data_IF_921163240704
#
_entry.id   IF_921163240704
#
_cell.length_a   1.000
_cell.length_b   1.000
_cell.length_c   1.000
_cell.angle_alpha   90.00
_cell.angle_beta   90.00
_cell.angle_gamma   90.00
#
_symmetry.space_group_name_H-M   'P 1'
#
loop_
_entity.id
_entity.type
_entity.pdbx_description
1 polymer ?
#
# COMPACT_ATOMS: atom_id res chain seq x y z
N UNK A 1 -13.71 -16.35 -8.78
CA UNK A 1 -13.27 -15.41 -8.86
C UNK A 1 -13.41 -14.26 -9.61
N UNK A 2 -13.26 -12.89 -9.18
CA UNK A 2 -13.97 -11.68 -9.49
C UNK A 2 -13.57 -11.37 -10.87
N UNK A 3 -14.88 -11.12 -11.32
CA UNK A 3 -14.65 -10.20 -12.69
C UNK A 3 -13.08 -9.00 -12.79
N UNK A 4 -12.31 -9.34 -13.77
CA UNK A 4 -11.27 -8.24 -13.88
C UNK A 4 -11.88 -6.62 -13.81
N UNK A 5 -13.18 -6.41 -14.53
CA UNK A 5 -13.58 -5.35 -14.27
C UNK A 5 -14.12 -4.81 -13.39
N UNK A 6 -14.77 -6.10 -12.22
CA UNK A 6 -15.36 -6.01 -11.17
C UNK A 6 -14.47 -5.48 -10.10
N UNK A 7 -12.98 -6.21 -10.05
CA UNK A 7 -11.98 -5.82 -9.23
C UNK A 7 -11.59 -4.25 -9.24
N UNK A 8 -11.49 -4.21 -10.84
CA UNK A 8 -10.98 -2.67 -11.22
C UNK A 8 -11.76 -0.91 -10.54
N UNK A 9 -12.64 -1.60 -10.41
CA UNK A 9 -13.86 -0.71 -9.82
C UNK A 9 -13.25 -0.05 -8.43
N UNK A 10 -12.10 -1.13 -7.83
CA UNK A 10 -11.91 -0.97 -6.55
C UNK A 10 -10.52 -0.22 -6.32
N UNK A 11 -9.74 -0.06 -7.90
CA UNK A 11 -8.69 0.22 -8.03
C UNK A 11 -8.56 1.44 -9.33
N UNK A 12 -8.64 2.64 -9.02
CA UNK A 12 -8.99 3.29 -9.89
C UNK A 12 -7.55 3.57 -11.08
N UNK A 13 -6.48 3.36 -10.37
CA UNK A 13 -5.63 3.55 -11.13
C UNK A 13 -5.02 2.07 -11.87
N UNK A 14 -5.53 1.36 -11.59
CA UNK A 14 -4.73 0.05 -12.05
C UNK A 14 -5.90 0.20 -13.08
N UNK A 15 -7.28 0.89 -13.23
CA UNK A 15 -7.98 0.41 -14.31
C UNK A 15 -7.98 1.56 -15.48
N UNK A 16 -7.45 2.86 -14.93
CA UNK A 16 -6.76 3.61 -16.15
C UNK A 16 -5.64 3.01 -16.73
N UNK A 17 -4.35 2.67 -16.54
CA UNK A 17 -3.18 1.61 -16.86
C UNK A 17 -4.12 0.06 -17.74
N UNK A 18 -4.90 -0.48 -17.48
CA UNK A 18 -5.58 -1.27 -18.12
C UNK A 18 -6.57 -1.01 -19.32
N UNK A 19 -7.13 0.23 -19.04
CA UNK A 19 -7.60 0.99 -20.38
C UNK A 19 -6.62 1.65 -21.54
N UNK A 20 -5.48 2.04 -20.74
CA UNK A 20 -4.15 2.28 -21.41
C UNK A 20 -3.40 0.78 -22.04
N UNK A 21 -3.71 -0.49 -21.88
CA UNK A 21 -2.62 -1.28 -22.31
C UNK A 21 -4.02 -1.99 -23.51
N UNK A 22 -4.98 -1.14 -23.58
CA UNK A 22 -6.39 -2.20 -24.32
C UNK A 22 -5.98 -1.01 -25.29
N UNK A 23 -5.94 0.22 -24.95
CA UNK A 23 -6.27 1.10 -26.10
C UNK A 23 -5.15 0.87 -27.21
N UNK A 24 -3.70 0.56 -26.44
CA UNK A 24 -2.65 0.21 -26.90
C UNK A 24 -2.67 -1.02 -27.89
N UNK A 25 -3.66 -1.97 -27.58
CA UNK A 25 -3.82 -3.62 -28.66
C UNK A 25 -4.51 -2.71 -29.15
N UNK A 26 -5.48 -1.95 -29.14
CA UNK A 26 -6.97 -1.70 -30.85
C UNK A 26 -5.74 -0.76 -31.73
N UNK A 27 -4.65 -0.30 -31.28
CA UNK A 27 -3.74 0.48 -32.01
C UNK A 27 -2.23 -0.30 -32.77
N UNK A 28 -2.26 -1.62 -31.89
CA UNK A 28 -0.94 -2.47 -32.87
C UNK A 28 -2.00 -3.29 -33.48
N UNK A 29 -3.25 -3.74 -33.34
CA UNK A 29 -4.05 -4.61 -34.10
C UNK A 29 -3.89 -3.45 -36.10
N UNK A 30 -3.64 -2.61 -36.17
CA UNK A 30 -3.49 -1.87 -37.27
C UNK A 30 -2.44 -1.70 -37.63
N UNK A 31 -0.91 -2.24 -36.94
CA UNK A 31 0.47 -2.25 -37.45
C UNK A 31 1.08 -3.16 -37.82
N UNK A 32 1.79 -4.29 -38.69
CA UNK A 32 2.21 -5.18 -38.57
C UNK A 32 3.63 -5.30 -37.90
N UNK A 33 3.17 -7.13 -37.20
CA UNK A 33 4.28 -7.36 -36.92
C UNK A 33 4.14 -8.47 -35.41
N UNK A 34 5.44 -8.46 -34.30
CA UNK A 34 6.10 -9.32 -33.20
C UNK A 34 4.87 -7.99 -32.18
N UNK A 35 4.60 -7.20 -32.70
CA UNK A 35 3.69 -6.16 -31.37
C UNK A 35 2.62 -6.80 -30.47
N UNK A 36 1.67 -7.28 -31.19
CA UNK A 36 0.40 -8.41 -31.00
C UNK A 36 0.67 -9.16 -29.93
N UNK A 37 1.40 -9.95 -30.41
CA UNK A 37 2.17 -10.67 -28.82
C UNK A 37 2.63 -10.33 -27.89
N UNK A 38 3.27 -9.56 -28.42
CA UNK A 38 3.91 -8.78 -26.71
C UNK A 38 2.92 -7.89 -26.17
N UNK A 39 2.36 -7.23 -26.72
CA UNK A 39 1.05 -6.70 -26.32
C UNK A 39 0.33 -7.09 -25.54
N UNK A 40 -0.35 -8.69 -25.92
CA UNK A 40 -1.07 -9.97 -25.15
C UNK A 40 -0.85 -10.04 -24.04
N UNK A 41 0.62 -10.56 -24.29
CA UNK A 41 1.59 -10.96 -23.06
C UNK A 41 1.88 -10.01 -22.19
N UNK A 42 1.60 -8.78 -21.96
CA UNK A 42 1.66 -7.57 -20.89
C UNK A 42 0.51 -7.17 -20.73
N UNK A 43 -0.38 -7.09 -21.61
CA UNK A 43 -2.02 -7.60 -20.75
C UNK A 43 -2.03 -8.68 -20.10
N UNK A 44 -2.28 -9.69 -20.29
CA UNK A 44 -2.12 -10.81 -19.15
C UNK A 44 -1.24 -10.77 -18.08
N UNK A 45 0.57 -10.26 -18.15
CA UNK A 45 0.61 -10.13 -16.95
C UNK A 45 0.17 -9.38 -16.42
N UNK A 46 -0.35 -8.02 -16.86
CA UNK A 46 -0.95 -7.01 -15.54
C UNK A 46 -2.31 -7.31 -15.24
N UNK A 47 -2.91 -8.03 -15.79
CA UNK A 47 -4.36 -8.69 -15.29
C UNK A 47 -4.06 -9.64 -14.32
N UNK A 48 -3.06 -10.59 -14.31
CA UNK A 48 -1.99 -11.46 -12.97
C UNK A 48 -1.86 -10.73 -11.77
N UNK A 49 -1.12 -9.44 -12.26
CA UNK A 49 -0.76 -8.70 -11.09
C UNK A 49 -2.35 -8.49 -10.70
N UNK A 50 -2.86 -7.73 -10.95
CA UNK A 50 -4.59 -7.43 -10.17
C UNK A 50 -5.38 -8.19 -9.79
N UNK A 51 -4.99 -9.35 -10.44
CA UNK A 51 -5.62 -10.48 -9.76
C UNK A 51 -4.71 -10.82 -7.82
N UNK A 52 -3.65 -10.73 -8.22
CA UNK A 52 -2.74 -11.28 -6.98
C UNK A 52 -2.39 -10.17 -5.67
N UNK A 53 -2.86 -8.58 -6.47
CA UNK A 53 -3.59 -7.52 -5.36
C UNK A 53 -4.72 -7.92 -4.90
N UNK A 54 -5.66 -8.39 -5.61
CA UNK A 54 -6.87 -8.27 -5.29
C UNK A 54 -7.16 -9.63 -4.29
N UNK A 55 -6.65 -10.39 -4.41
CA UNK A 55 -6.52 -11.86 -3.77
C UNK A 55 -6.06 -11.38 -2.00
N UNK A 56 -4.12 -10.59 -2.52
CA UNK A 56 -3.83 -10.42 -1.31
C UNK A 56 -4.32 -9.43 -0.36
N UNK A 57 -5.72 -8.39 -0.60
CA UNK A 57 -6.20 -7.55 0.02
C UNK A 57 -7.38 -8.45 0.65
N UNK A 58 -7.99 -9.01 -0.20
CA UNK A 58 -9.27 -9.91 0.42
C UNK A 58 -8.77 -10.93 1.53
N UNK A 59 -7.71 -11.67 1.32
CA UNK A 59 -7.07 -12.84 2.04
C UNK A 59 -6.55 -11.90 3.65
N UNK A 60 -6.14 -10.74 3.43
CA UNK A 60 -5.04 -10.09 4.27
C UNK A 60 -5.28 -9.07 5.29
N UNK A 61 -6.15 -7.87 4.60
CA UNK A 61 -6.47 -6.96 4.99
C UNK A 61 -7.05 -6.64 6.28
N UNK A 62 -7.64 -7.90 6.82
CA UNK A 62 -8.15 -7.94 7.81
C UNK A 62 -7.38 -7.83 9.03
N UNK A 63 -6.79 -8.87 8.57
CA UNK A 63 -5.22 -8.99 9.50
C UNK A 63 -4.11 -8.00 9.64
N UNK A 64 -4.41 -6.74 9.12
CA UNK A 64 -3.62 -5.83 9.08
C UNK A 64 -2.79 -5.59 8.01
N UNK A 65 -2.83 -6.56 6.80
CA UNK A 65 -1.60 -6.26 5.83
C UNK A 65 -2.20 -5.74 4.47
N UNK A 66 -0.96 -4.93 3.95
CA UNK A 66 -1.82 -4.42 2.61
C UNK A 66 -0.63 -4.28 1.82
N UNK A 67 -1.61 -4.49 0.42
CA UNK A 67 -0.70 -4.59 -1.20
C UNK A 67 -0.02 -2.45 -0.93
N UNK A 68 1.18 -2.97 -1.93
CA UNK A 68 1.30 -1.40 -2.09
C UNK A 68 2.21 -2.11 -3.95
N UNK A 69 2.25 -0.67 -4.20
CA UNK A 69 2.68 -0.93 -5.71
C UNK A 69 4.11 -1.33 -6.09
N UNK A 70 5.07 -1.03 -5.54
CA UNK A 70 6.49 -1.85 -5.31
C UNK A 70 6.46 -3.43 -4.44
N UNK A 71 5.40 -3.70 -4.65
CA UNK A 71 5.28 -5.34 -4.22
C UNK A 71 5.84 -6.36 -4.56
N UNK A 72 6.49 -7.25 -4.25
CA UNK A 72 7.00 -8.09 -5.14
C UNK A 72 6.00 -8.88 -5.60
N UNK A 73 5.81 -9.74 -7.00
CA UNK A 73 5.02 -10.09 -7.49
C UNK A 73 5.31 -12.01 -7.37
N UNK A 74 6.45 -12.34 -7.15
CA UNK A 74 6.67 -13.71 -6.36
C UNK A 74 6.23 -14.24 -5.33
N UNK A 75 6.00 -12.96 -3.86
CA UNK A 75 5.72 -12.93 -3.26
C UNK A 75 4.20 -13.03 -2.80
N UNK A 76 3.48 -12.24 -3.35
CA UNK A 76 2.25 -12.04 -4.04
C UNK A 76 1.81 -13.10 -3.95
N UNK A 77 2.12 -13.86 -4.91
CA UNK A 77 1.74 -15.56 -5.59
C UNK A 77 1.98 -16.27 -4.06
N UNK A 78 3.46 -16.43 -3.32
CA UNK A 78 3.55 -17.10 -2.76
C UNK A 78 2.77 -17.16 -1.44
N UNK A 79 2.53 -15.75 -1.52
CA UNK A 79 1.62 -15.37 0.29
C UNK A 79 0.26 -15.74 0.03
N UNK A 80 -0.52 -15.98 -1.14
CA UNK A 80 -1.73 -16.64 -1.58
C UNK A 80 -1.77 -17.54 -1.55
N UNK A 81 -0.87 -18.28 -2.32
CA UNK A 81 -1.07 -19.71 -2.66
C UNK A 81 -0.83 -20.65 -0.80
N UNK A 82 -0.25 -20.10 -0.14
CA UNK A 82 0.24 -20.71 1.06
C UNK A 82 -1.19 -20.39 1.92
N UNK A 83 -1.82 -19.06 2.30
CA UNK A 83 -2.72 -19.01 2.40
C UNK A 83 -4.06 -19.83 1.96
N UNK A 84 -4.67 -20.21 0.51
CA UNK A 84 -5.18 -21.68 0.21
C UNK A 84 -4.81 -22.70 0.42
N UNK A 85 -3.40 -23.24 0.58
CA UNK A 85 -3.56 -24.42 1.18
C UNK A 85 -3.34 -24.81 2.62
N UNK A 86 -2.86 -23.91 3.55
CA UNK A 86 -2.46 -24.40 4.85
C UNK A 86 -3.16 -22.74 5.38
N UNK A 87 -3.78 -21.73 5.07
CA UNK A 87 -4.71 -21.33 5.81
C UNK A 87 -3.65 -19.65 6.56
N UNK A 88 -4.28 -18.98 7.18
CA UNK A 88 -3.94 -17.78 7.54
C UNK A 88 -2.95 -17.59 8.45
N UNK A 89 -3.07 -18.54 8.94
CA UNK A 89 -1.64 -18.72 10.67
C UNK A 89 -0.07 -18.61 9.56
N UNK A 90 -0.44 -19.88 8.71
CA UNK A 90 1.11 -20.29 7.79
C UNK A 90 1.31 -18.82 6.92
N UNK A 91 0.33 -18.54 6.06
CA UNK A 91 0.79 -17.18 5.29
C UNK A 91 0.90 -16.24 6.14
N UNK A 92 0.69 -15.59 7.43
CA UNK A 92 0.79 -14.67 7.90
C UNK A 92 2.43 -14.96 8.33
N UNK A 93 2.51 -16.44 8.83
CA UNK A 93 4.26 -16.38 9.11
C UNK A 93 5.38 -16.46 7.83
N UNK A 94 5.28 -16.59 6.93
CA UNK A 94 5.53 -16.85 5.58
C UNK A 94 5.82 -15.05 5.32
N UNK A 95 4.72 -14.63 5.09
CA UNK A 95 4.67 -12.53 4.81
C UNK A 95 5.63 -11.90 6.41
N UNK A 96 5.99 -12.80 7.49
CA UNK A 96 6.51 -11.64 8.79
C UNK A 96 7.54 -12.55 8.28
N UNK A 97 8.12 -13.71 7.98
CA UNK A 97 9.97 -13.88 7.94
C UNK A 97 9.84 -12.86 6.71
N UNK A 98 9.37 -12.65 5.32
CA UNK A 98 9.79 -11.88 4.35
C UNK A 98 9.86 -10.75 4.12
N UNK A 99 9.70 -9.80 5.75
CA UNK A 99 9.64 -9.07 6.15
C UNK A 99 10.37 -8.16 7.10
N UNK A 100 11.03 -8.72 7.81
CA UNK A 100 12.10 -8.89 8.63
C UNK A 100 13.68 -9.66 7.68
N UNK A 101 13.26 -10.75 7.07
CA UNK A 101 14.71 -10.87 6.47
C UNK A 101 14.87 -9.89 4.98
N UNK A 102 14.15 -9.20 4.77
CA UNK A 102 14.54 -8.21 3.62
C UNK A 102 14.52 -6.59 4.22
N UNK A 103 14.73 -6.47 6.15
CA UNK A 103 14.54 -5.40 6.70
C UNK A 103 15.55 -4.17 6.38
N UNK A 104 16.58 -4.84 6.13
CA UNK A 104 17.73 -3.91 6.04
C UNK A 104 17.74 -2.99 4.43
N UNK A 105 17.41 -3.74 3.07
CA UNK A 105 16.23 -3.38 2.04
C UNK A 105 15.79 -2.45 2.24
N UNK A 106 14.44 -2.62 2.75
CA UNK A 106 13.03 -1.99 2.93
C UNK A 106 13.54 -0.87 3.66
N UNK A 107 14.75 -0.77 5.40
CA UNK A 107 14.91 0.46 5.43
C UNK A 107 15.31 1.82 4.63
N UNK A 108 16.25 1.04 4.21
CA UNK A 108 17.19 2.03 2.88
C UNK A 108 15.76 2.84 1.82
N UNK A 109 15.11 1.84 1.36
CA UNK A 109 14.08 2.50 0.43
C UNK A 109 12.96 3.25 1.33
N UNK A 110 12.81 2.96 2.60
CA UNK A 110 11.95 3.88 3.23
C UNK A 110 12.33 5.55 3.50
N UNK A 111 13.91 5.11 3.73
CA UNK A 111 14.88 6.45 4.51
C UNK A 111 14.83 7.00 2.91
N UNK A 112 14.99 6.55 1.65
CA UNK A 112 15.06 7.28 0.74
C UNK A 112 13.87 7.78 -0.20
N UNK A 113 13.14 7.26 0.19
CA UNK A 113 11.54 7.78 -0.41
C UNK A 113 10.95 9.08 -0.53
N UNK A 114 11.41 9.92 0.97
CA UNK A 114 10.65 10.88 0.63
C UNK A 114 11.61 11.61 1.79
N UNK A 115 11.83 13.39 1.60
CA UNK A 115 12.30 13.92 2.32
C UNK A 115 11.76 14.12 3.84
N UNK A 116 10.34 14.09 4.26
CA UNK A 116 9.98 13.49 5.46
C UNK A 116 10.45 12.03 5.97
N UNK A 117 10.73 11.06 5.53
CA UNK A 117 11.39 10.10 6.55
C UNK A 117 12.61 10.53 6.50
N UNK A 118 13.31 11.05 5.57
CA UNK A 118 14.71 11.65 5.62
C UNK A 118 15.34 11.97 6.87
N UNK A 119 14.78 13.07 6.95
CA UNK A 119 14.81 14.41 8.43
C UNK A 119 14.45 12.97 9.39
N UNK A 120 14.22 12.14 9.35
CA UNK A 120 13.68 10.80 10.40
C UNK A 120 14.85 9.99 10.22
N UNK A 121 15.82 10.00 9.67
CA UNK A 121 16.94 8.64 9.31
C UNK A 121 17.10 8.21 10.27
N UNK A 122 17.87 8.82 11.46
CA UNK A 122 18.51 8.07 13.12
C UNK A 122 16.94 7.62 13.88
N UNK A 123 15.48 7.65 14.08
CA UNK A 123 14.78 7.39 14.06
C UNK A 123 14.58 5.77 14.23
N UNK A 124 14.51 5.45 12.58
CA UNK A 124 14.40 4.82 11.18
C UNK A 124 15.53 3.75 11.56
N UNK A 125 16.70 3.77 11.36
CA UNK A 125 17.68 3.41 11.70
C UNK A 125 17.71 2.25 13.44
N UNK A 126 16.91 3.45 14.37
CA UNK A 126 17.00 3.23 15.69
C UNK A 126 15.78 2.00 16.06
N UNK A 127 14.97 2.23 14.60
CA UNK A 127 13.89 1.06 15.35
C UNK A 127 14.33 0.06 14.06
N UNK A 128 14.63 0.03 12.98
CA UNK A 128 14.96 -1.23 12.15
C UNK A 128 16.05 -2.05 13.05
N UNK A 129 17.43 -1.28 13.84
CA UNK A 129 18.16 -2.01 14.61
C UNK A 129 17.13 -2.81 15.96
N UNK A 130 16.55 -2.17 16.41
CA UNK A 130 15.46 -2.59 17.39
C UNK A 130 14.46 -4.23 16.74
N UNK A 131 14.12 -3.80 15.90
CA UNK A 131 13.62 -5.22 14.84
C UNK A 131 14.54 -5.99 14.80
N UNK A 132 15.33 -6.09 14.37
CA UNK A 132 16.55 -6.80 14.34
C UNK A 132 16.76 -7.82 15.05
N UNK A 133 17.14 -6.96 16.36
CA UNK A 133 17.63 -7.24 17.59
C UNK A 133 16.51 -8.12 18.39
N UNK A 134 15.26 -7.98 18.17
CA UNK A 134 14.09 -8.50 18.71
C UNK A 134 13.54 -7.77 19.60
N UNK A 135 13.93 -6.67 19.33
CA UNK A 135 13.65 -5.26 20.30
C UNK A 135 11.96 -4.76 20.14
N UNK A 136 10.63 -6.02 19.95
CA UNK A 136 9.99 -5.23 19.30
C UNK A 136 9.12 -4.86 19.91
N UNK A 137 9.07 -4.19 21.20
CA UNK A 137 8.28 -3.46 21.67
C UNK A 137 8.57 -2.02 21.40
N UNK A 138 10.28 -1.91 21.55
CA UNK A 138 10.92 -0.31 21.13
C UNK A 138 10.75 0.24 19.63
N UNK A 139 11.13 -0.87 18.76
CA UNK A 139 10.60 -0.84 17.20
C UNK A 139 9.23 -0.44 16.57
N UNK A 140 8.38 -1.32 17.42
CA UNK A 140 6.86 -0.58 16.79
C UNK A 140 6.49 0.45 17.76
N UNK A 141 6.72 0.95 18.42
CA UNK A 141 6.43 2.43 19.48
C UNK A 141 7.24 3.06 18.33
N UNK A 142 8.43 3.04 17.78
CA UNK A 142 9.32 3.85 16.80
C UNK A 142 8.51 4.08 15.77
N UNK A 143 8.09 3.23 14.93
CA UNK A 143 7.19 2.44 13.53
C UNK A 143 6.36 3.48 13.78
N UNK A 144 5.05 3.62 15.00
CA UNK A 144 4.02 4.42 15.05
C UNK A 144 4.84 5.32 15.14
N UNK A 145 5.37 6.19 15.59
CA UNK A 145 5.61 7.42 16.04
C UNK A 145 6.10 8.40 14.53
N UNK A 146 7.21 7.08 13.84
CA UNK A 146 7.30 7.80 12.55
C UNK A 146 6.27 7.71 10.95
N UNK A 147 5.46 6.95 11.47
CA UNK A 147 3.86 6.84 10.67
C UNK A 147 3.19 8.31 11.17
N UNK A 148 3.13 8.33 11.89
CA UNK A 148 2.20 9.51 12.92
C UNK A 148 3.32 11.00 12.10
N UNK A 149 4.48 11.15 12.31
CA UNK A 149 5.11 12.24 12.33
C UNK A 149 5.34 12.59 10.50
N UNK A 150 5.86 11.68 9.89
CA UNK A 150 6.00 11.49 8.34
C UNK A 150 4.29 12.23 7.46
N UNK A 151 3.20 12.18 8.34
CA UNK A 151 2.25 12.07 7.92
C UNK A 151 2.13 13.50 8.17
N UNK A 152 1.76 14.03 9.52
CA UNK A 152 1.77 15.37 10.02
C UNK A 152 2.62 16.51 9.43
N UNK A 153 3.80 15.95 8.91
CA UNK A 153 4.85 16.84 8.17
C UNK A 153 4.61 16.85 7.02
N UNK A 154 3.53 15.94 5.77
CA UNK A 154 3.37 16.08 4.89
C UNK A 154 2.19 16.59 4.24
N UNK A 155 1.00 16.85 5.20
CA UNK A 155 -0.29 17.38 5.74
C UNK A 155 -0.28 18.75 6.11
N UNK A 156 0.63 18.69 6.51
CA UNK A 156 1.14 20.40 7.72
C UNK A 156 0.00 20.14 9.09
N UNK A 157 -0.10 19.33 9.77
CA UNK A 157 -0.71 19.33 10.97
C UNK A 157 -1.92 18.62 11.10
N UNK A 158 -2.07 17.23 10.56
CA UNK A 158 -2.38 15.84 10.52
C UNK A 158 -1.98 14.48 10.33
N UNK A 159 -1.75 13.83 11.44
CA UNK A 159 -0.78 13.14 12.21
C UNK A 159 -2.33 12.14 10.94
N UNK A 160 -1.31 10.72 11.28
CA UNK A 160 -1.86 9.20 10.14
C UNK A 160 -3.28 9.06 10.58
N UNK A 161 -3.49 8.95 12.23
CA UNK A 161 -4.15 8.00 13.16
C UNK A 161 -5.29 9.10 13.35
N UNK A 162 -5.56 10.58 12.77
CA UNK A 162 -6.62 11.59 12.97
C UNK A 162 -7.81 11.12 12.42
N UNK A 163 -9.10 11.62 12.51
CA UNK A 163 -10.30 11.56 11.84
C UNK A 163 -10.85 12.19 10.49
N UNK A 164 -9.96 13.41 10.61
CA UNK A 164 -10.02 14.35 9.78
C UNK A 164 -9.13 14.48 8.32
N UNK A 165 -8.12 12.92 8.74
CA UNK A 165 -7.22 13.13 7.70
C UNK A 165 -7.61 12.54 6.06
N UNK A 166 -7.73 13.57 4.78
CA UNK A 166 -7.97 12.57 3.85
C UNK A 166 -6.52 11.93 3.33
N UNK A 167 -7.05 10.72 2.94
CA UNK A 167 -5.76 9.49 2.48
C UNK A 167 -6.38 9.43 0.70
N UNK A 168 -7.27 9.80 0.38
CA UNK A 168 -7.63 9.98 -0.81
C UNK A 168 -6.33 9.93 -1.93
N UNK A 169 -5.88 9.36 -2.36
CA UNK A 169 -5.08 9.63 -3.47
C UNK A 169 -5.78 9.00 -5.25
N UNK A 170 -5.59 9.34 -6.37
CA UNK A 170 -6.52 8.86 -7.28
C UNK A 170 -5.23 8.00 -7.98
N UNK A 171 -4.00 8.00 -7.91
CA UNK A 171 -3.30 7.23 -8.66
C UNK A 171 -2.18 6.45 -7.61
N UNK A 172 -3.24 6.04 -6.52
CA UNK A 172 -2.46 4.58 -5.59
C UNK A 172 -3.54 3.21 -5.15
N UNK A 173 -2.34 2.58 -5.14
CA UNK A 173 -2.71 1.06 -5.04
C UNK A 173 -3.38 0.98 -4.10
N UNK A 174 -2.44 1.98 -2.44
CA UNK A 174 -2.89 1.93 -1.15
C UNK A 174 -3.84 2.41 -0.96
N UNK A 175 -4.42 3.24 -1.79
CA UNK A 175 -5.78 4.08 -1.76
C UNK A 175 -7.23 3.06 -2.69
N UNK A 176 -6.96 1.86 -2.06
CA UNK A 176 -8.56 1.00 -2.23
C UNK A 176 -9.21 0.79 -0.86
N UNK A 177 -10.55 0.86 -1.29
CA UNK A 177 -11.87 0.44 -0.31
C UNK A 177 -10.88 -0.60 1.24
N UNK A 178 -9.72 -1.24 0.52
CA UNK A 178 -9.02 -2.75 1.56
C UNK A 178 -7.95 -2.26 1.66
N UNK A 179 -7.28 -0.87 1.58
CA UNK A 179 -6.02 -0.34 2.06
C UNK A 179 -6.06 0.34 3.15
N UNK A 180 -4.77 1.53 3.00
CA UNK A 180 -4.59 2.60 3.81
C UNK A 180 -5.79 2.79 4.53
N UNK A 181 -6.82 3.28 4.00
CA UNK A 181 -7.99 3.64 4.69
C UNK A 181 -8.77 2.23 5.69
N UNK A 182 -8.49 1.48 5.42
CA UNK A 182 -9.06 0.48 6.64
C UNK A 182 -7.80 0.06 7.16
N UNK A 183 -6.30 0.08 7.03
CA UNK A 183 -5.69 -0.16 7.85
C UNK A 183 -5.35 1.11 9.04
N UNK A 184 -5.43 1.93 8.64
CA UNK A 184 -6.09 3.07 9.47
C UNK A 184 -6.88 2.65 10.83
N UNK A 185 -8.53 2.13 9.88
CA UNK A 185 -9.13 2.30 10.84
C UNK A 185 -8.93 0.79 12.16
N UNK A 186 -8.21 0.26 11.62
CA UNK A 186 -8.35 -1.24 12.18
C UNK A 186 -7.10 -0.79 13.55
N UNK A 187 -6.26 -0.04 12.97
CA UNK A 187 -4.86 0.25 13.97
C UNK A 187 -5.75 1.75 14.97
N UNK A 188 -6.84 2.54 14.58
CA UNK A 188 -6.99 3.43 15.07
C UNK A 188 -8.15 2.69 16.17
N UNK A 189 -8.53 1.27 16.41
CA UNK A 189 -9.68 0.97 17.42
C UNK A 189 -9.41 0.99 18.75
N UNK A 190 -10.38 1.68 19.57
CA UNK A 190 -10.35 2.05 20.50
C UNK A 190 -10.26 0.91 21.69
N UNK A 191 -9.33 0.78 22.92
CA UNK A 191 -9.20 -0.27 23.85
C UNK A 191 -9.77 0.30 24.98
N UNK A 192 -10.63 -0.35 25.47
CA UNK A 192 -11.15 0.34 26.58
C UNK A 192 -10.94 -0.30 27.88
N UNK A 193 -10.29 -1.36 27.50
CA UNK A 193 -9.48 -2.19 28.88
C UNK A 193 -8.18 -2.89 28.91
N UNK A 194 -7.60 -2.26 30.26
CA UNK A 194 -5.91 -2.99 29.67
C UNK A 194 -5.88 -4.33 30.29
N UNK A 195 -5.38 -5.15 29.28
CA UNK A 195 -5.35 -6.78 28.75
C UNK A 195 -3.66 -7.03 28.79
N UNK A 196 -3.28 -8.32 29.16
CA UNK A 196 -2.01 -9.18 28.66
C UNK A 196 -2.21 -10.09 27.79
N UNK A 197 -3.05 -9.97 26.72
CA UNK A 197 -3.55 -11.08 26.09
C UNK A 197 -2.77 -10.72 24.63
N UNK A 198 -1.90 -11.63 24.00
CA UNK A 198 -0.99 -11.54 23.32
C UNK A 198 -1.63 -10.75 21.70
N UNK A 199 -1.73 -9.62 21.72
CA UNK A 199 -2.53 -9.00 20.01
C UNK A 199 -1.37 -9.38 19.01
N UNK A 200 -2.19 -9.31 17.47
CA UNK A 200 -1.49 -9.64 16.48
C UNK A 200 -1.64 -8.19 15.45
N UNK A 201 -2.59 -7.13 16.00
CA UNK A 201 -2.88 -6.10 15.53
C UNK A 201 -1.90 -5.12 16.05
N UNK A 202 -1.44 -3.91 15.28
CA UNK A 202 -1.06 -2.75 16.01
C UNK A 202 -1.88 -1.79 16.23
N UNK A 203 -2.83 -2.18 17.35
CA UNK A 203 -3.75 -1.35 17.78
C UNK A 203 -3.03 -0.02 18.72
N UNK A 204 -2.71 0.94 18.09
CA UNK A 204 -1.71 1.97 18.27
C UNK A 204 -2.34 2.76 19.51
N UNK A 205 -3.72 2.47 19.80
CA UNK A 205 -4.29 3.88 20.83
C UNK A 205 -4.12 2.49 21.80
N UNK A 206 -4.52 1.56 21.67
CA UNK A 206 -4.09 0.00 23.17
C UNK A 206 -2.49 0.29 23.32
N UNK A 207 -1.39 0.54 22.61
CA UNK A 207 -0.24 0.30 22.49
C UNK A 207 0.14 1.52 23.12
N UNK A 208 -0.08 2.31 23.02
CA UNK A 208 0.12 4.04 22.83
C UNK A 208 -0.05 4.73 24.62
N UNK A 209 -1.12 4.19 25.03
CA UNK A 209 -1.84 4.14 26.20
C UNK A 209 -1.65 3.35 27.06
N UNK A 210 -0.75 2.42 26.91
CA UNK A 210 -0.13 1.35 28.04
C UNK A 210 -1.65 0.28 28.54
N UNK A 211 -2.20 -0.10 27.17
CA UNK A 211 -4.04 -0.65 27.39
C UNK A 211 -3.38 -2.34 26.86
N UNK A 212 -2.69 -2.36 25.76
CA UNK A 212 -2.43 -3.53 25.04
C UNK A 212 -0.77 -3.80 25.71
N UNK A 213 -0.58 -4.40 26.70
CA UNK A 213 0.75 -4.72 27.09
C UNK A 213 1.52 -5.85 26.63
N UNK A 214 0.65 -6.65 26.06
CA UNK A 214 1.44 -7.36 25.13
C UNK A 214 1.65 -7.86 23.61
N UNK A 215 2.18 -6.54 23.04
CA UNK A 215 2.35 -6.20 21.47
C UNK A 215 3.79 -6.65 21.57
N UNK A 216 4.47 -6.72 22.13
CA UNK A 216 6.18 -6.81 21.61
C UNK A 216 6.15 -7.72 20.70
N UNK A 217 5.60 -8.65 19.92
CA UNK A 217 6.20 -9.62 18.57
C UNK A 217 6.26 -9.07 17.39
N UNK A 218 6.77 -10.04 16.91
CA UNK A 218 7.00 -10.42 14.98
C UNK A 218 6.13 -9.90 14.38
N UNK A 219 5.10 -10.17 14.86
CA UNK A 219 3.95 -10.15 14.18
C UNK A 219 3.23 -8.17 13.56
N UNK A 220 3.64 -7.84 15.47
CA UNK A 220 2.96 -5.98 15.53
C UNK A 220 3.59 -5.34 14.60
N UNK A 221 5.04 -6.03 14.53
CA UNK A 221 6.47 -5.37 14.38
C UNK A 221 6.34 -5.23 12.99
N UNK A 222 6.82 -6.24 11.83
CA UNK A 222 6.26 -6.02 10.51
C UNK A 222 5.01 -5.71 9.88
N UNK A 223 3.93 -5.14 10.67
CA UNK A 223 2.40 -4.86 10.29
C UNK A 223 2.93 -3.37 10.30
N UNK A 224 3.95 -3.21 11.11
CA UNK A 224 3.99 -1.16 11.71
C UNK A 224 4.84 -1.55 10.09
N UNK A 225 5.71 -2.19 10.06
CA UNK A 225 6.87 -1.63 8.74
C UNK A 225 5.95 -1.47 7.66
N UNK A 226 4.95 -2.60 7.26
CA UNK A 226 4.57 -2.48 5.73
C UNK A 226 3.39 -1.16 6.00
N UNK A 227 3.18 -0.72 7.41
CA UNK A 227 2.52 0.49 7.44
C UNK A 227 3.54 1.41 6.65
N UNK A 228 4.84 1.61 7.22
CA UNK A 228 5.55 2.84 6.47
C UNK A 228 6.00 2.94 4.88
N UNK A 229 5.96 1.48 4.44
CA UNK A 229 6.06 1.65 3.24
C UNK A 229 4.80 1.64 2.32
N UNK A 230 3.60 1.56 2.85
CA UNK A 230 2.52 2.01 1.91
C UNK A 230 2.51 3.60 2.45
N UNK A 231 3.00 4.10 3.31
CA UNK A 231 2.96 5.62 3.80
C UNK A 231 3.88 6.04 2.78
N UNK A 232 5.20 5.30 2.43
CA UNK A 232 6.09 6.16 1.60
C UNK A 232 5.50 6.16 0.22
N UNK A 233 4.59 5.19 -0.23
CA UNK A 233 4.10 5.20 -1.47
C UNK A 233 3.01 6.13 -1.88
N UNK A 234 1.93 6.06 -0.61
CA UNK A 234 1.06 7.53 -0.68
C UNK A 234 1.25 8.81 -0.59
N UNK A 235 2.65 8.78 -0.37
CA UNK A 235 2.95 10.29 -0.13
C UNK A 235 3.49 10.47 -1.78
N UNK A 236 4.51 9.46 -2.10
CA UNK A 236 4.82 9.60 -3.21
C UNK A 236 4.19 9.98 -5.05
N UNK A 237 2.74 8.99 -4.67
CA UNK A 237 1.97 9.45 -5.39
C UNK A 237 0.87 10.45 -5.55
N UNK A 238 0.65 11.03 -4.10
CA UNK A 238 0.01 12.26 -3.40
C UNK A 238 1.14 13.42 -4.29
N UNK A 239 1.91 13.59 -4.00
CA UNK A 239 3.28 14.42 -5.01
C UNK A 239 3.29 14.57 -5.98
N UNK A 240 3.35 13.15 -6.85
CA UNK A 240 2.69 12.64 -8.01
C UNK A 240 1.41 13.69 -8.88
N UNK A 241 0.85 13.47 -7.75
CA UNK A 241 -1.01 14.03 -8.58
C UNK A 241 -0.77 15.54 -8.61
N UNK A 242 -0.27 16.08 -7.12
CA UNK A 242 -0.36 17.43 -7.40
C UNK A 242 0.23 18.24 -8.34
N UNK A 243 1.59 17.75 -8.32
CA UNK A 243 2.56 17.63 -9.75
C UNK A 243 1.83 17.97 -11.21
N UNK A 244 0.81 17.19 -11.34
CA UNK A 244 0.06 16.33 -12.54
C UNK A 244 -0.80 17.90 -12.63
N UNK A 245 -1.76 18.28 -11.56
CA UNK A 245 -2.26 18.86 -11.50
C UNK A 245 -2.19 20.39 -11.53
N UNK A 246 -0.48 20.74 -11.08
CA UNK A 246 -0.37 22.43 -11.49
C UNK A 246 0.17 22.31 -12.79
N UNK A 247 0.96 21.15 -13.27
CA UNK A 247 1.29 21.13 -14.85
C UNK A 247 0.41 21.20 -15.76
N UNK A 248 -0.97 20.60 -15.84
CA UNK A 248 -1.63 20.67 -16.60
C UNK A 248 -2.92 21.39 -15.90
N UNK A 249 -3.19 22.10 -15.00
CA UNK A 249 -4.72 22.74 -14.85
C UNK A 249 -5.95 21.92 -14.28
N UNK A 250 -5.53 20.65 -14.41
CA UNK A 250 -6.84 19.89 -14.27
C UNK A 250 -7.53 19.90 -12.86
N UNK A 251 -8.37 19.97 -13.12
CA UNK A 251 -9.94 19.33 -12.17
C UNK A 251 -9.59 18.33 -11.10
N UNK A 252 -9.72 18.48 -9.79
CA UNK A 252 -9.55 16.84 -9.10
C UNK A 252 -10.49 16.26 -9.07
N UNK A 253 -11.09 16.06 -10.19
CA UNK A 253 -11.86 14.85 -10.66
C UNK A 253 -11.20 14.07 -11.31
N UNK A 254 -11.41 12.71 -10.95
CA UNK A 254 -10.84 11.84 -12.19
C UNK A 254 -11.74 12.17 -13.59
N UNK A 255 -11.37 12.50 -15.16
CA UNK A 255 -11.94 12.46 -15.99
C UNK A 255 -13.19 11.53 -15.54
N UNK A 256 -14.34 11.66 -16.29
CA UNK A 256 -15.15 10.03 -16.43
C UNK A 256 -14.98 9.70 -17.93
N UNK A 257 -15.00 8.70 -17.85
CA UNK A 257 -14.77 8.16 -19.65
C UNK A 257 -15.19 8.98 -20.59
N UNK A 258 -16.49 9.11 -20.73
CA UNK A 258 -16.52 10.62 -21.56
C UNK A 258 -15.88 11.73 -22.17
N UNK A 259 -15.33 11.99 -20.66
CA UNK A 259 -14.61 13.29 -20.76
C UNK A 259 -13.12 13.47 -20.89
N UNK A 260 -12.60 11.91 -20.85
CA UNK A 260 -11.66 11.36 -21.95
C UNK A 260 -11.21 11.08 -22.78
N UNK A 261 -12.74 10.70 -23.84
CA UNK A 261 -13.03 10.36 -25.08
C UNK A 261 -13.17 12.16 -25.41
N UNK A 262 -13.40 12.68 -24.97
CA UNK A 262 -14.25 14.20 -25.93
C UNK A 262 -12.51 14.83 -25.55
N UNK A 263 -11.70 14.45 -24.75
CA UNK A 263 -10.27 15.20 -24.95
C UNK A 263 -9.54 14.60 -25.47
N UNK A 264 -9.70 13.36 -26.02
CA UNK A 264 -9.50 12.67 -27.54
C UNK A 264 -9.39 12.47 -28.38
N UNK A 265 -10.98 13.38 -28.69
CA UNK A 265 -11.58 14.23 -30.36
C UNK A 265 -10.61 15.14 -30.58
N UNK A 266 -10.48 16.30 -29.27
CA UNK A 266 -10.19 17.59 -29.55
C UNK A 266 -8.77 17.23 -30.00
N UNK A 267 -7.60 16.44 -29.97
CA UNK A 267 -6.26 16.32 -30.09
C UNK A 267 -6.44 15.81 -31.42
N UNK A 268 -7.30 15.64 -32.22
CA UNK A 268 -7.54 15.19 -33.55
C UNK A 268 -7.94 16.43 -34.66
N UNK A 269 -8.78 17.17 -34.10
CA UNK A 269 -8.99 18.78 -34.79
C UNK A 269 -7.78 19.47 -35.08
#
# INVERSE_FOLDING_TARGET
>A
MRDILEILKDYPTLKHQYDQILSMNYIKSILPGNLEEKSEKLKQDFEKFIFEIDDYNINFSDNGWIAYKNINMPFLEQANGIFYKEGIEKAEEFIVNYYIDNSEEIKNDIIRSSNEFKIRQHIIENAFEDLINKRYCSSIILFLTIADGVINDFTKNKGFFTDNINLDCWDCIVDCNKGLKKIKDIYNTSRKKTTIEEIRLPYRNGILHGRDLNFGNKFVAAKCLVLLLAISEWINDKKSEVNRIEKYNIEINPPTLEESINTLKDIKE
#
